data_IF_827045268953
#
_entry.id   IF_827045268953
#
_cell.length_a   1.000
_cell.length_b   1.000
_cell.length_c   1.000
_cell.angle_alpha   90.00
_cell.angle_beta   90.00
_cell.angle_gamma   90.00
#
_symmetry.space_group_name_H-M   'P 1'
#
loop_
_entity.id
_entity.type
_entity.pdbx_description
1 polymer ?
#
# COMPACT_ATOMS: atom_id res chain seq x y z
N UNK A 1 66.14 -44.67 16.35
CA UNK A 1 65.75 -44.05 15.03
C UNK A 1 64.28 -44.50 15.87
N UNK A 2 63.35 -43.69 15.45
CA UNK A 2 62.14 -44.24 15.18
C UNK A 2 61.27 -43.65 13.96
N UNK A 3 60.96 -44.41 13.05
CA UNK A 3 60.31 -43.69 11.74
C UNK A 3 59.40 -42.38 11.69
N UNK A 4 59.42 -41.53 10.45
CA UNK A 4 58.58 -40.95 10.11
C UNK A 4 57.22 -41.29 9.43
N UNK A 5 56.36 -41.43 10.49
CA UNK A 5 54.61 -41.28 9.48
C UNK A 5 54.77 -40.38 8.52
N UNK A 6 53.85 -40.60 7.45
CA UNK A 6 53.34 -39.08 6.52
C UNK A 6 52.85 -38.41 6.67
N UNK A 7 53.00 -37.18 6.72
CA UNK A 7 51.66 -36.25 6.77
C UNK A 7 50.53 -36.26 5.89
N UNK A 8 49.31 -36.14 6.38
CA UNK A 8 48.27 -36.15 5.37
C UNK A 8 47.91 -35.11 5.09
N UNK A 9 47.32 -34.89 4.10
CA UNK A 9 47.03 -33.26 3.44
C UNK A 9 45.34 -32.25 4.08
N UNK A 10 45.91 -31.30 4.24
CA UNK A 10 45.07 -30.73 4.59
C UNK A 10 43.56 -31.06 3.27
N UNK A 11 42.47 -30.61 3.65
CA UNK A 11 41.21 -30.90 2.72
C UNK A 11 41.14 -28.81 2.36
N UNK A 12 41.24 -28.67 1.12
CA UNK A 12 41.20 -27.42 0.87
C UNK A 12 39.64 -27.23 1.16
N UNK A 13 39.31 -25.67 1.52
CA UNK A 13 37.82 -25.51 1.88
C UNK A 13 37.21 -25.78 -0.21
N UNK A 14 36.31 -26.29 -0.13
CA UNK A 14 35.55 -25.99 -1.43
C UNK A 14 34.49 -24.89 -1.71
N UNK A 15 35.12 -23.98 -2.67
CA UNK A 15 34.00 -22.53 -2.95
C UNK A 15 33.01 -23.61 -3.49
N UNK A 16 31.94 -23.48 -2.73
CA UNK A 16 30.44 -23.19 -3.01
C UNK A 16 30.20 -22.16 -3.35
N UNK A 17 30.73 -21.30 -4.63
CA UNK A 17 30.03 -20.06 -5.06
C UNK A 17 28.65 -21.01 -5.17
N UNK A 18 27.20 -20.66 -4.35
CA UNK A 18 26.26 -20.91 -5.01
C UNK A 18 25.94 -19.59 -5.76
N UNK A 19 25.65 -20.25 -7.28
CA UNK A 19 25.34 -19.62 -8.07
C UNK A 19 23.93 -19.50 -7.68
N UNK A 20 23.13 -18.10 -7.39
CA UNK A 20 22.03 -17.61 -7.83
C UNK A 20 21.65 -17.56 -8.99
N UNK A 21 21.09 -18.56 -9.58
CA UNK A 21 20.30 -18.51 -10.64
C UNK A 21 19.09 -17.57 -10.62
N UNK A 22 19.54 -16.28 -11.43
CA UNK A 22 18.04 -15.55 -11.20
C UNK A 22 17.12 -15.82 -11.72
N UNK A 23 16.34 -16.92 -11.60
CA UNK A 23 14.84 -17.53 -12.43
C UNK A 23 13.98 -15.92 -12.30
N UNK A 24 13.67 -15.86 -13.29
CA UNK A 24 12.61 -14.98 -13.90
C UNK A 24 12.04 -14.27 -13.16
N UNK A 25 11.65 -13.26 -12.17
CA UNK A 25 10.63 -13.12 -11.09
C UNK A 25 9.44 -12.88 -11.64
N UNK A 26 8.87 -14.22 -11.13
CA UNK A 26 7.10 -14.11 -11.61
C UNK A 26 6.29 -13.90 -10.84
N UNK A 27 7.14 -13.17 -9.94
CA UNK A 27 5.97 -13.08 -8.78
C UNK A 27 5.25 -11.85 -8.69
N UNK A 28 3.99 -11.59 -8.36
CA UNK A 28 2.81 -10.69 -8.13
C UNK A 28 2.66 -10.77 -6.26
N UNK A 29 3.18 -9.73 -5.72
CA UNK A 29 3.09 -9.78 -4.14
C UNK A 29 2.69 -8.47 -4.03
N UNK A 30 1.71 -8.43 -2.53
CA UNK A 30 1.49 -7.12 -2.20
C UNK A 30 2.19 -6.71 -0.62
N UNK A 31 3.07 -6.36 -0.23
CA UNK A 31 3.25 -5.86 1.20
C UNK A 31 2.97 -4.77 1.62
N UNK A 32 2.35 -5.04 2.86
CA UNK A 32 1.85 -3.37 3.33
C UNK A 32 3.45 -3.08 4.57
N UNK A 33 3.30 -1.44 4.07
CA UNK A 33 4.30 -0.92 5.24
C UNK A 33 3.83 -0.04 6.25
N UNK A 34 2.71 0.47 6.26
CA UNK A 34 1.89 1.21 6.65
C UNK A 34 0.37 0.92 6.34
N UNK A 35 -0.45 0.34 7.53
CA UNK A 35 -1.93 -0.01 7.43
C UNK A 35 -2.96 0.82 8.65
N UNK A 36 -2.39 1.97 8.97
CA UNK A 36 -3.39 2.80 9.72
C UNK A 36 -3.93 3.88 8.62
N UNK A 37 -5.22 4.37 9.21
CA UNK A 37 -5.83 4.95 8.84
C UNK A 37 -5.75 6.77 10.27
N UNK A 38 -5.99 8.20 9.33
CA UNK A 38 -6.16 9.13 9.57
C UNK A 38 -4.59 9.97 10.46
N UNK A 39 -3.65 8.97 11.24
CA UNK A 39 -2.60 9.62 11.79
C UNK A 39 -2.03 8.41 12.19
N UNK A 40 -0.43 8.33 12.67
CA UNK A 40 0.10 7.41 12.79
C UNK A 40 0.17 7.26 14.43
N UNK A 41 0.01 5.83 15.00
CA UNK A 41 -0.14 5.22 16.16
C UNK A 41 1.04 4.27 16.60
N UNK A 42 1.90 4.87 16.91
CA UNK A 42 2.76 4.58 17.33
C UNK A 42 2.50 4.00 18.97
N UNK A 43 3.22 2.44 19.43
CA UNK A 43 3.00 2.69 20.97
C UNK A 43 3.12 0.99 20.73
N UNK A 44 3.16 0.50 22.76
CA UNK A 44 2.92 -1.22 22.41
C UNK A 44 1.49 -2.20 22.15
N UNK A 45 1.00 -1.21 22.36
CA UNK A 45 -0.50 -1.42 22.12
C UNK A 45 -1.05 -2.16 20.62
N UNK A 46 -0.01 -1.46 19.69
CA UNK A 46 -0.64 -1.59 18.02
C UNK A 46 1.00 -2.31 17.45
N UNK A 47 1.51 -2.74 17.93
CA UNK A 47 3.00 -3.36 17.76
C UNK A 47 2.72 -4.50 16.65
N UNK A 48 1.23 -5.38 17.28
CA UNK A 48 1.23 -6.70 15.86
C UNK A 48 0.67 -5.89 14.68
N UNK A 49 -0.26 -4.88 14.94
CA UNK A 49 -1.02 -4.83 13.35
C UNK A 49 0.16 -3.69 12.42
N UNK A 50 0.62 -3.10 13.41
CA UNK A 50 1.78 -1.70 12.92
C UNK A 50 1.01 -0.40 13.46
N UNK A 51 1.96 0.72 13.70
CA UNK A 51 1.30 2.08 13.81
C UNK A 51 1.32 3.32 12.48
N UNK A 52 2.14 2.76 11.65
CA UNK A 52 2.57 3.72 10.40
C UNK A 52 1.18 3.32 9.55
N UNK A 53 0.69 4.91 8.63
CA UNK A 53 0.17 5.47 7.99
C UNK A 53 0.53 4.90 6.47
N UNK A 54 -1.19 4.64 5.56
CA UNK A 54 -1.29 4.25 4.34
C UNK A 54 0.26 4.13 3.67
N UNK A 55 0.67 2.77 3.24
CA UNK A 55 1.56 2.61 1.93
C UNK A 55 1.09 1.27 2.08
N UNK A 56 1.31 0.71 0.88
CA UNK A 56 1.46 -0.58 0.18
C UNK A 56 2.31 -0.66 -0.84
N UNK A 57 3.18 -1.32 -1.23
CA UNK A 57 3.95 -1.69 -2.18
C UNK A 57 3.18 -3.05 -3.02
N UNK A 58 3.46 -2.96 -4.21
CA UNK A 58 3.12 -4.11 -5.16
C UNK A 58 4.06 -4.77 -6.07
N UNK A 59 4.97 -5.84 -6.02
CA UNK A 59 6.02 -6.35 -6.84
C UNK A 59 5.57 -7.05 -7.77
N UNK A 60 5.89 -6.52 -8.98
CA UNK A 60 5.39 -7.49 -10.43
C UNK A 60 6.71 -7.75 -11.06
N UNK A 61 7.17 -9.05 -11.03
CA UNK A 61 8.59 -9.11 -11.35
C UNK A 61 9.23 -7.95 -11.28
N UNK A 62 10.06 -7.11 -11.74
CA UNK A 62 11.10 -6.42 -11.46
C UNK A 62 10.06 -4.89 -11.43
N UNK A 63 9.16 -4.88 -11.77
CA UNK A 63 8.12 -3.48 -11.62
C UNK A 63 7.96 -3.37 -9.89
N UNK A 64 7.88 -2.31 -9.83
CA UNK A 64 7.45 -1.74 -8.72
C UNK A 64 6.09 -0.43 -8.28
N UNK A 65 5.66 -1.03 -7.97
CA UNK A 65 3.95 0.30 -7.74
C UNK A 65 4.22 0.33 -6.20
N UNK A 66 3.70 1.58 -5.69
CA UNK A 66 3.48 1.96 -4.19
C UNK A 66 2.10 2.91 -4.33
N UNK A 67 1.64 2.16 -3.37
CA UNK A 67 0.03 3.40 -3.25
C UNK A 67 0.15 3.61 -2.11
N UNK A 68 0.39 5.38 -2.08
CA UNK A 68 -0.25 6.35 -0.87
C UNK A 68 1.77 6.08 -0.77
N UNK A 69 1.80 7.54 0.76
CA UNK A 69 2.99 7.82 1.11
C UNK A 69 2.86 8.06 2.12
N UNK A 70 2.13 7.74 3.03
CA UNK A 70 2.16 7.24 4.10
C UNK A 70 3.14 7.61 5.39
N UNK A 71 3.35 7.49 6.51
CA UNK A 71 4.67 7.12 7.05
C UNK A 71 4.96 5.55 6.98
N UNK A 72 4.28 4.95 6.39
CA UNK A 72 5.11 3.51 5.69
C UNK A 72 5.93 3.73 4.87
N UNK A 73 6.06 4.51 3.56
CA UNK A 73 6.75 5.02 2.94
C UNK A 73 8.20 5.59 3.34
N UNK A 74 8.57 5.73 4.93
CA UNK A 74 9.83 6.17 4.97
C UNK A 74 10.30 4.83 5.42
N UNK A 75 9.60 3.71 6.17
CA UNK A 75 10.00 2.95 6.17
C UNK A 75 10.45 1.78 5.32
N UNK A 76 9.41 1.78 4.32
CA UNK A 76 9.57 1.22 2.74
C UNK A 76 11.04 1.91 2.05
N UNK A 77 11.13 3.57 2.18
CA UNK A 77 12.51 3.99 1.65
C UNK A 77 13.20 3.74 2.48
N UNK A 78 14.35 3.74 3.74
CA UNK A 78 15.12 2.72 4.36
C UNK A 78 15.20 1.34 3.94
N UNK A 79 14.53 0.52 3.47
CA UNK A 79 14.38 -0.86 2.80
C UNK A 79 15.49 -0.82 1.24
N UNK A 80 14.52 0.11 0.60
CA UNK A 80 15.46 0.28 -1.02
C UNK A 80 16.49 1.58 -0.83
N UNK A 81 17.05 1.55 0.13
CA UNK A 81 18.69 2.16 0.20
C UNK A 81 19.42 1.12 -0.37
N UNK A 82 19.07 -0.19 -0.09
CA UNK A 82 20.04 -1.65 -0.04
C UNK A 82 19.91 -2.14 -1.93
N UNK A 83 18.63 -1.46 -2.40
CA UNK A 83 18.78 -1.86 -3.85
C UNK A 83 18.60 -0.56 -4.59
N UNK A 84 19.24 0.25 -4.78
CA UNK A 84 19.89 1.62 -5.57
C UNK A 84 20.39 1.31 -6.86
N UNK A 85 20.15 1.78 -7.64
CA UNK A 85 19.44 2.91 -8.24
C UNK A 85 18.27 2.07 -8.45
N UNK A 86 16.93 2.90 -7.71
CA UNK A 86 15.31 2.31 -7.87
C UNK A 86 14.72 3.02 -8.86
N UNK A 87 13.93 2.66 -9.52
CA UNK A 87 12.85 2.89 -10.28
C UNK A 87 11.37 2.37 -9.66
N UNK A 88 10.85 3.30 -9.82
CA UNK A 88 9.21 3.08 -8.92
C UNK A 88 8.14 3.62 -9.67
N UNK A 89 6.58 3.62 -9.14
CA UNK A 89 5.54 4.21 -9.85
C UNK A 89 5.37 4.52 -8.42
N UNK A 90 4.74 5.08 -8.20
CA UNK A 90 4.34 5.99 -6.99
C UNK A 90 2.73 6.34 -7.04
N UNK A 91 1.53 5.74 -6.66
CA UNK A 91 0.25 6.21 -7.03
C UNK A 91 -0.02 6.44 -6.07
N UNK A 92 -0.83 8.26 -5.50
CA UNK A 92 -1.90 8.46 -4.91
C UNK A 92 -3.19 8.59 -4.92
N UNK A 93 -3.75 7.58 -4.04
CA UNK A 93 -5.37 7.90 -3.94
C UNK A 93 -6.05 9.20 -3.77
N UNK A 94 -5.03 9.63 -2.86
CA UNK A 94 -5.67 11.15 -2.58
C UNK A 94 -4.35 12.11 -1.48
N UNK A 95 -4.98 13.56 -0.98
CA UNK A 95 -3.68 13.64 -0.54
C UNK A 95 -3.86 14.22 1.00
N UNK A 96 -4.57 13.95 1.68
CA UNK A 96 -5.10 13.44 3.02
C UNK A 96 -3.62 13.70 3.92
N UNK A 97 -3.07 13.97 4.66
CA UNK A 97 -1.84 13.91 5.45
C UNK A 97 -1.59 12.19 5.77
N UNK A 98 -2.25 11.74 6.01
CA UNK A 98 -1.76 9.95 6.82
C UNK A 98 -1.55 9.34 4.97
N UNK A 99 -1.89 9.93 3.78
CA UNK A 99 -1.29 9.62 2.63
C UNK A 99 -0.45 10.13 2.16
N UNK A 100 0.37 11.37 2.79
CA UNK A 100 1.18 11.92 1.83
C UNK A 100 2.46 12.50 3.11
N UNK A 101 2.41 11.90 4.62
CA UNK A 101 3.01 12.71 5.26
C UNK A 101 4.58 12.02 5.37
N UNK A 102 4.76 10.58 4.33
CA UNK A 102 5.76 10.34 4.89
C UNK A 102 6.60 10.35 3.30
N UNK A 103 5.93 11.41 2.40
CA UNK A 103 6.77 11.63 1.46
C UNK A 103 8.36 12.71 1.35
N UNK A 104 8.07 13.64 2.17
CA UNK A 104 9.12 14.43 2.63
C UNK A 104 10.61 13.80 3.08
N UNK A 105 9.96 12.72 4.02
CA UNK A 105 10.61 11.77 4.43
C UNK A 105 11.43 9.83 3.31
N UNK A 106 10.89 10.43 2.41
CA UNK A 106 11.14 9.16 1.38
C UNK A 106 12.67 9.27 0.97
N UNK A 107 13.65 8.94 1.83
CA UNK A 107 15.26 8.90 1.73
C UNK A 107 15.61 8.87 0.25
N UNK A 108 15.22 7.69 -0.53
CA UNK A 108 15.51 7.72 -1.63
C UNK A 108 15.18 8.66 -2.66
N UNK A 109 14.24 9.99 -2.75
CA UNK A 109 13.91 10.58 -3.37
C UNK A 109 15.17 12.15 -3.53
N UNK A 110 15.77 11.58 -2.51
CA UNK A 110 17.07 12.93 -2.00
C UNK A 110 18.12 12.43 -2.88
N UNK A 111 18.20 11.13 -3.27
CA UNK A 111 19.61 10.30 -3.89
C UNK A 111 19.67 10.61 -5.45
N UNK A 112 21.18 10.74 -5.71
CA UNK A 112 20.51 11.14 -7.43
C UNK A 112 20.72 9.37 -8.29
N UNK A 113 19.85 9.85 -9.68
CA UNK A 113 19.85 8.04 -10.15
C UNK A 113 19.11 7.26 -9.45
N UNK A 114 18.02 7.42 -8.83
CA UNK A 114 16.59 6.71 -8.91
C UNK A 114 15.71 7.89 -9.65
N UNK A 115 15.12 7.23 -9.62
CA UNK A 115 13.20 7.49 -10.64
C UNK A 115 12.15 7.60 -10.18
N UNK A 116 11.40 8.18 -9.93
CA UNK A 116 9.79 8.13 -9.65
C UNK A 116 9.04 8.50 -10.33
N UNK A 117 8.18 7.80 -10.97
CA UNK A 117 6.72 8.26 -11.74
C UNK A 117 6.23 8.38 -10.37
N UNK A 118 5.13 9.32 -10.42
CA UNK A 118 4.27 9.74 -9.37
C UNK A 118 3.09 10.58 -10.34
N UNK A 119 1.98 9.28 -9.32
CA UNK A 119 0.30 9.75 -10.13
C UNK A 119 -0.66 9.98 -9.21
N UNK A 120 -1.02 10.77 -9.58
CA UNK A 120 -2.72 11.18 -8.34
C UNK A 120 -3.57 11.74 -9.31
N UNK A 121 -4.84 11.93 -8.59
CA UNK A 121 -5.66 12.76 -9.32
C UNK A 121 -6.14 14.41 -9.20
N UNK A 122 -6.16 14.36 -9.91
CA UNK A 122 -6.37 16.52 -10.20
C UNK A 122 -7.62 16.67 -9.16
N UNK A 123 -6.92 17.61 -8.53
CA UNK A 123 -8.28 18.05 -7.42
C UNK A 123 -9.01 18.57 -7.92
N UNK A 124 -10.41 18.86 -6.97
CA UNK A 124 -11.35 19.52 -8.21
C UNK A 124 -11.51 21.23 -8.15
N UNK A 125 -10.37 21.59 -7.41
CA UNK A 125 -9.87 23.15 -7.61
C UNK A 125 -8.87 23.07 -8.52
N UNK A 126 -8.58 22.56 -9.41
CA UNK A 126 -7.51 22.23 -10.50
C UNK A 126 -6.06 22.11 -10.19
N UNK A 127 -5.69 21.56 -8.64
CA UNK A 127 -4.61 21.58 -8.25
C UNK A 127 -3.85 20.33 -8.72
N UNK A 128 -2.79 20.24 -9.37
CA UNK A 128 -1.85 19.20 -9.63
C UNK A 128 -1.14 17.92 -8.47
N UNK A 129 -1.14 17.04 -8.66
CA UNK A 129 -0.38 15.98 -8.02
C UNK A 129 1.10 16.55 -7.04
N UNK A 130 1.46 17.24 -8.55
CA UNK A 130 3.09 17.75 -8.09
C UNK A 130 2.91 19.31 -6.76
N UNK A 131 1.56 19.77 -7.34
CA UNK A 131 1.58 21.04 -6.35
C UNK A 131 1.25 20.63 -4.88
N UNK A 132 0.27 19.63 -5.02
CA UNK A 132 -0.07 19.33 -3.39
C UNK A 132 0.88 18.56 -2.63
N UNK A 133 1.73 17.70 -3.90
CA UNK A 133 3.13 17.08 -2.63
C UNK A 133 3.92 18.18 -2.27
N UNK A 134 4.08 19.57 -3.09
CA UNK A 134 5.28 20.62 -2.63
C UNK A 134 4.36 21.60 -1.46
N UNK A 135 3.28 21.69 -1.66
CA UNK A 135 2.48 22.52 -0.47
C UNK A 135 2.86 22.16 0.51
N UNK A 136 3.15 20.55 1.02
CA UNK A 136 3.10 20.10 2.46
C UNK A 136 4.92 20.49 2.59
N UNK A 137 5.78 20.30 2.07
CA UNK A 137 7.26 20.90 1.70
C UNK A 137 7.28 22.31 2.36
N UNK A 138 6.29 22.91 1.73
CA UNK A 138 6.58 24.84 2.19
C UNK A 138 6.68 25.11 4.07
N UNK A 139 7.63 25.86 3.91
CA UNK A 139 7.76 27.09 4.90
C UNK A 139 6.72 27.49 5.63
N UNK A 140 6.13 27.74 6.90
CA UNK A 140 6.73 27.38 8.20
C UNK A 140 6.91 26.14 8.74
N UNK A 141 5.88 25.18 7.45
CA UNK A 141 5.52 23.90 8.44
C UNK A 141 6.59 22.58 7.63
N UNK A 142 7.31 22.68 6.67
CA UNK A 142 8.64 22.30 6.32
C UNK A 142 9.49 22.90 6.28
N UNK A 143 10.80 22.46 6.24
CA UNK A 143 12.24 22.99 6.66
C UNK A 143 12.83 22.97 5.27
N UNK A 144 12.43 22.36 4.00
CA UNK A 144 13.00 21.92 2.97
C UNK A 144 12.56 21.74 1.71
N UNK A 145 12.54 22.41 0.47
CA UNK A 145 11.44 22.47 -0.46
C UNK A 145 11.46 21.11 -1.20
N UNK A 146 10.81 20.57 -2.12
CA UNK A 146 10.95 19.68 -2.81
C UNK A 146 11.96 19.65 -3.66
N UNK A 147 12.24 20.59 -4.17
CA UNK A 147 13.13 20.97 -5.32
C UNK A 147 14.66 20.25 -4.78
N UNK A 148 14.67 20.09 -3.36
CA UNK A 148 16.21 19.50 -2.65
C UNK A 148 16.16 18.27 -3.32
N UNK A 149 15.21 17.65 -3.42
CA UNK A 149 14.93 16.07 -4.07
C UNK A 149 15.96 16.00 -5.24
N UNK A 150 17.02 15.25 -5.04
CA UNK A 150 17.66 15.08 -6.35
C UNK A 150 17.63 13.77 -7.65
N UNK A 151 16.34 12.94 -7.17
CA UNK A 151 16.00 12.07 -7.91
C UNK A 151 15.75 12.30 -9.21
N UNK A 152 15.27 11.89 -10.29
CA UNK A 152 14.35 12.00 -11.69
C UNK A 152 12.79 11.72 -10.90
N UNK A 153 12.29 12.67 -10.77
CA UNK A 153 10.55 12.89 -10.08
C UNK A 153 9.64 13.04 -11.04
N UNK A 154 8.88 12.28 -11.99
CA UNK A 154 7.84 12.45 -12.90
C UNK A 154 6.55 12.68 -12.68
N UNK A 155 6.06 13.69 -12.50
CA UNK A 155 4.77 14.16 -12.21
C UNK A 155 3.26 13.67 -13.28
N UNK A 156 2.99 12.59 -12.85
CA UNK A 156 1.47 12.52 -14.17
C UNK A 156 -0.08 12.79 -12.63
N UNK A 157 -0.62 13.70 -13.92
CA UNK A 157 -1.94 14.04 -13.22
C UNK A 157 -3.06 13.19 -13.89
N UNK A 158 -3.57 12.12 -13.25
CA UNK A 158 -5.04 11.79 -13.37
C UNK A 158 -6.39 11.86 -13.49
N UNK A 159 -7.53 11.55 -14.15
CA UNK A 159 -8.31 12.07 -14.18
C UNK A 159 -9.23 10.41 -13.25
N UNK A 160 -10.48 10.22 -12.73
CA UNK A 160 -11.11 8.80 -12.10
C UNK A 160 -11.39 8.53 -13.64
N UNK A 161 -11.23 7.31 -14.21
CA UNK A 161 -11.33 6.18 -15.02
C UNK A 161 -10.66 6.49 -15.90
N UNK A 162 -8.96 6.90 -15.70
CA UNK A 162 -8.01 6.71 -16.32
C UNK A 162 -7.47 4.96 -16.40
N UNK A 163 -7.15 4.90 -17.58
CA UNK A 163 -6.29 3.84 -17.99
C UNK A 163 -4.79 3.58 -18.50
N UNK A 164 -4.10 3.41 -17.61
CA UNK A 164 -2.63 2.94 -17.64
C UNK A 164 -1.82 1.69 -17.81
N UNK A 165 -1.10 1.75 -19.26
CA UNK A 165 -0.13 0.83 -19.52
C UNK A 165 1.25 0.96 -19.20
N UNK A 166 1.57 0.48 -18.14
CA UNK A 166 2.72 0.23 -17.83
C UNK A 166 3.74 -1.26 -18.55
N UNK A 167 4.12 -1.13 -20.14
CA UNK A 167 4.59 -2.61 -20.48
C UNK A 167 2.99 -3.58 -20.59
N UNK A 168 3.24 -4.60 -19.70
CA UNK A 168 2.93 -5.11 -19.71
C UNK A 168 1.50 -6.01 -18.27
N UNK A 169 1.61 -4.03 -17.57
CA UNK A 169 1.13 -4.19 -16.50
C UNK A 169 -0.33 -2.86 -16.83
N UNK A 170 -1.45 -3.46 -16.89
CA UNK A 170 -2.53 -2.09 -16.74
C UNK A 170 -3.02 -2.23 -15.70
N UNK A 171 -3.56 -0.83 -15.25
CA UNK A 171 -3.75 0.11 -14.24
C UNK A 171 -4.86 0.55 -14.63
N UNK A 172 -6.14 0.33 -13.61
CA UNK A 172 -7.07 1.36 -14.20
C UNK A 172 -7.44 1.89 -12.62
N UNK A 173 -8.48 3.20 -12.94
CA UNK A 173 -8.94 4.19 -12.04
C UNK A 173 -10.29 4.09 -11.88
N UNK A 174 -10.93 4.33 -10.39
CA UNK A 174 -12.24 4.50 -10.44
C UNK A 174 -12.32 5.59 -9.26
N UNK A 175 -13.35 6.33 -9.41
CA UNK A 175 -13.56 7.27 -8.29
C UNK A 175 -14.38 6.60 -7.14
N UNK A 176 -13.84 6.70 -5.65
CA UNK A 176 -13.94 6.59 -4.42
C UNK A 176 -14.85 7.49 -3.97
N UNK A 177 -15.64 7.23 -3.01
CA UNK A 177 -16.63 7.81 -2.33
C UNK A 177 -15.94 8.63 -1.01
N UNK A 178 -15.08 9.54 -0.95
CA UNK A 178 -14.48 10.10 -0.67
C UNK A 178 -14.33 11.58 0.00
N UNK A 179 -14.50 12.56 0.61
CA UNK A 179 -13.99 13.86 0.39
C UNK A 179 -12.38 14.22 -0.21
N UNK A 180 -12.89 15.22 -1.45
CA UNK A 180 -12.04 15.89 -1.98
C UNK A 180 -11.41 14.94 -3.11
N UNK A 181 -11.88 14.16 -3.52
CA UNK A 181 -11.37 13.35 -4.38
C UNK A 181 -10.33 12.19 -4.32
N UNK A 182 -10.92 10.74 -3.75
CA UNK A 182 -10.47 9.90 -3.75
C UNK A 182 -10.52 8.88 -5.12
N UNK A 183 -9.49 7.99 -5.56
CA UNK A 183 -9.47 7.27 -6.60
C UNK A 183 -8.97 5.92 -6.27
N UNK A 184 -9.66 4.98 -6.20
CA UNK A 184 -8.88 3.17 -6.11
C UNK A 184 -8.38 3.04 -7.47
N UNK A 185 -7.41 1.78 -7.29
CA UNK A 185 -6.80 1.39 -8.36
C UNK A 185 -6.65 -0.04 -8.15
N UNK A 186 -7.02 -0.21 -10.00
CA UNK A 186 -7.05 -1.88 -10.08
C UNK A 186 -5.81 -2.34 -11.00
N UNK A 187 -5.11 -3.24 -10.85
CA UNK A 187 -3.53 -3.60 -11.52
C UNK A 187 -3.57 -4.65 -12.03
N UNK A 188 -3.68 -4.78 -12.77
CA UNK A 188 -3.37 -6.42 -13.74
C UNK A 188 -2.35 -7.12 -14.49
N UNK A 189 -1.28 -7.93 -14.05
CA UNK A 189 -0.34 -8.19 -14.58
C UNK A 189 -0.40 -9.67 -14.45
N UNK A 190 -0.28 -10.40 -15.77
CA UNK A 190 0.34 -11.88 -16.11
C UNK A 190 -1.25 -12.82 -15.58
N UNK A 191 -2.54 -11.95 -15.80
CA UNK A 191 -3.95 -12.47 -15.61
C UNK A 191 -3.95 -12.55 -14.43
N UNK A 192 -3.81 -12.13 -13.59
CA UNK A 192 -3.97 -11.80 -11.90
C UNK A 192 -4.09 -10.35 -11.42
N UNK A 193 -5.10 -10.13 -10.52
CA UNK A 193 -5.37 -8.43 -10.23
C UNK A 193 -5.08 -8.69 -8.72
N UNK A 194 -4.70 -7.11 -8.53
CA UNK A 194 -4.79 -6.48 -7.20
C UNK A 194 -5.54 -5.22 -6.81
N UNK A 195 -6.19 -5.00 -6.08
CA UNK A 195 -6.99 -3.75 -6.26
C UNK A 195 -6.88 -3.04 -4.84
N UNK A 196 -6.48 -1.86 -4.78
CA UNK A 196 -6.36 -1.16 -3.91
C UNK A 196 -8.14 0.03 -3.90
N UNK A 197 -8.13 0.11 -2.94
CA UNK A 197 -9.90 0.91 -2.53
C UNK A 197 -9.40 1.37 -1.07
N UNK A 198 -9.31 1.95 -0.58
CA UNK A 198 -8.70 2.96 0.71
C UNK A 198 -9.62 4.37 0.49
N UNK A 199 -9.96 4.20 1.57
CA UNK A 199 -10.52 5.79 1.51
C UNK A 199 -11.70 5.82 0.81
N UNK A 200 -12.77 4.74 1.37
CA UNK A 200 -14.20 4.98 0.58
C UNK A 200 -15.17 4.96 1.52
N UNK A 201 -16.52 5.65 1.65
CA UNK A 201 -17.44 5.32 2.38
C UNK A 201 -18.69 4.65 1.32
N UNK A 202 -18.88 3.17 2.06
CA UNK A 202 -19.93 2.58 1.47
C UNK A 202 -21.49 3.10 1.42
N UNK A 203 -22.27 3.14 0.12
CA UNK A 203 -23.66 3.67 0.33
C UNK A 203 -24.65 2.74 1.40
N UNK A 204 -25.20 2.91 2.05
CA UNK A 204 -26.32 2.76 2.83
C UNK A 204 -27.52 1.65 2.62
N UNK A 205 -27.45 2.05 0.98
CA UNK A 205 -28.64 1.34 0.14
C UNK A 205 -28.30 0.80 -0.85
N UNK A 206 -27.12 0.64 -1.22
CA UNK A 206 -26.34 0.47 -2.71
C UNK A 206 -25.08 -0.55 -2.26
N UNK A 207 -25.01 -0.94 -2.84
CA UNK A 207 -23.44 -1.67 -3.26
C UNK A 207 -22.59 -0.52 -4.25
N UNK A 208 -21.32 0.16 -3.99
CA UNK A 208 -20.79 1.17 -4.71
C UNK A 208 -19.93 0.19 -5.73
N UNK A 209 -21.12 0.56 -7.22
CA UNK A 209 -20.75 0.45 -8.37
C UNK A 209 -19.40 0.43 -8.99
N UNK A 210 -18.72 1.36 -8.47
CA UNK A 210 -17.01 2.12 -8.71
C UNK A 210 -16.10 1.04 -8.34
N UNK A 211 -16.39 0.67 -6.87
CA UNK A 211 -15.59 -0.15 -6.35
C UNK A 211 -15.78 -1.83 -7.53
N UNK A 212 -17.45 -1.71 -6.85
CA UNK A 212 -17.32 -3.31 -7.50
C UNK A 212 -16.69 -3.84 -8.76
N UNK A 213 -16.83 -2.50 -9.61
CA UNK A 213 -16.28 -2.45 -11.38
C UNK A 213 -14.49 -2.58 -10.61
N UNK A 214 -13.85 -2.05 -9.94
CA UNK A 214 -12.45 -2.36 -10.04
C UNK A 214 -12.46 -3.40 -9.52
N UNK A 215 -12.89 -4.36 -8.17
CA UNK A 215 -12.89 -5.57 -7.53
C UNK A 215 -13.08 -6.69 -8.34
N UNK A 216 -14.06 -6.56 -9.41
CA UNK A 216 -14.77 -7.65 -10.44
C UNK A 216 -13.40 -8.98 -10.38
N UNK A 217 -13.73 -9.95 -9.51
CA UNK A 217 -12.78 -11.59 -9.82
C UNK A 217 -11.33 -10.99 -9.59
N UNK A 218 -11.34 -9.99 -8.60
CA UNK A 218 -10.25 -9.75 -8.64
C UNK A 218 -9.23 -10.97 -7.24
N UNK A 219 -8.09 -10.92 -7.14
CA UNK A 219 -7.02 -11.97 -6.65
C UNK A 219 -7.28 -11.74 -5.11
N UNK A 220 -7.03 -10.29 -5.29
CA UNK A 220 -6.91 -9.58 -3.69
C UNK A 220 -7.80 -8.50 -3.44
N UNK A 221 -8.53 -7.97 -2.85
CA UNK A 221 -8.73 -6.60 -2.77
C UNK A 221 -8.89 -5.80 -1.31
N UNK A 222 -7.50 -5.02 -1.53
CA UNK A 222 -7.76 -4.10 -0.19
C UNK A 222 -8.63 -2.95 0.06
N UNK A 223 -9.04 -3.15 1.23
CA UNK A 223 -10.96 -2.27 1.24
C UNK A 223 -10.46 -1.44 2.44
N UNK A 224 -10.92 -0.39 2.86
CA UNK A 224 -11.41 0.77 3.87
C UNK A 224 -12.22 0.35 4.91
N UNK A 225 -11.49 -0.26 6.14
CA UNK A 225 -12.44 -1.27 7.07
C UNK A 225 -11.99 -0.33 8.10
N UNK A 226 -12.24 1.48 8.37
CA UNK A 226 -11.98 1.86 9.65
C UNK A 226 -12.84 1.95 10.86
N UNK A 227 -13.75 1.30 10.25
CA UNK A 227 -15.15 1.04 11.63
C UNK A 227 -15.58 -0.86 11.39
N UNK A 228 -16.20 -0.66 12.36
CA UNK A 228 -16.80 -1.57 12.52
C UNK A 228 -18.41 -1.41 12.65
N UNK A 229 -19.75 -2.04 12.28
CA UNK A 229 -20.91 -0.71 12.04
C UNK A 229 -21.74 -0.44 12.73
N UNK A 230 -21.26 -0.82 14.06
CA UNK A 230 -21.61 -0.46 15.34
C UNK A 230 -21.23 1.20 15.98
N UNK A 231 -20.04 1.44 15.05
CA UNK A 231 -18.93 2.04 15.60
C UNK A 231 -19.48 3.43 14.44
N UNK A 232 -19.84 2.64 13.35
CA UNK A 232 -20.50 3.61 12.17
C UNK A 232 -21.35 3.72 12.15
N UNK A 233 -22.67 3.50 12.98
CA UNK A 233 -24.20 3.21 13.21
C UNK A 233 -24.44 4.26 14.81
N UNK A 234 -22.95 4.51 15.23
CA UNK A 234 -23.30 4.83 17.05
C UNK A 234 -24.16 6.08 16.80
N UNK A 235 -25.52 5.72 17.90
CA UNK A 235 -26.12 6.87 17.82
C UNK A 235 -25.87 8.33 18.54
N UNK A 236 -24.78 8.13 19.58
CA UNK A 236 -24.09 9.33 20.20
C UNK A 236 -23.18 9.94 19.24
N UNK A 237 -21.97 9.09 18.25
CA UNK A 237 -20.92 9.52 17.55
C UNK A 237 -20.95 8.95 16.13
N UNK A 238 -22.06 9.28 15.42
CA UNK A 238 -22.05 8.40 14.34
C UNK A 238 -20.64 9.13 13.58
N UNK A 239 -20.09 8.32 12.63
CA UNK A 239 -19.40 7.81 11.88
C UNK A 239 -19.80 8.30 10.00
N UNK A 240 -20.83 8.62 9.91
CA UNK A 240 -21.58 8.50 8.74
C UNK A 240 -21.74 9.94 8.15
N UNK A 241 -20.53 10.25 6.83
CA UNK A 241 -20.25 11.22 6.13
C UNK A 241 -18.69 11.53 6.43
N UNK A 242 -18.26 10.56 6.91
CA UNK A 242 -16.44 10.72 7.84
C UNK A 242 -15.71 10.15 6.34
N UNK A 243 -16.47 9.33 5.59
CA UNK A 243 -15.69 9.33 3.96
C UNK A 243 -14.80 7.59 4.51
N UNK A 244 -15.48 6.78 5.41
CA UNK A 244 -14.51 5.79 5.56
C UNK A 244 -15.94 4.35 5.76
N UNK A 245 -15.53 2.95 5.51
CA UNK A 245 -16.27 2.38 5.60
C UNK A 245 -16.04 1.04 6.49
N UNK A 246 -16.95 0.06 6.69
CA UNK A 246 -17.11 -1.31 7.62
C UNK A 246 -16.57 -1.98 7.11
N UNK A 247 -15.90 -2.45 7.81
CA UNK A 247 -15.26 -4.35 7.30
C UNK A 247 -16.40 -5.17 6.91
N UNK A 248 -17.95 -5.09 7.45
CA UNK A 248 -18.83 -5.69 6.93
C UNK A 248 -19.50 -5.17 5.53
N UNK A 249 -19.49 -3.72 5.14
CA UNK A 249 -19.46 -3.39 4.05
C UNK A 249 -18.01 -3.75 2.87
N UNK A 250 -17.44 -3.84 3.53
CA UNK A 250 -16.09 -4.28 2.58
C UNK A 250 -16.45 -6.22 2.08
N UNK A 251 -16.83 -6.83 3.24
CA UNK A 251 -17.47 -8.17 2.92
C UNK A 251 -18.48 -8.32 1.91
N UNK A 252 -19.36 -7.50 1.59
CA UNK A 252 -20.63 -7.08 0.57
C UNK A 252 -20.02 -6.84 -0.52
N UNK A 253 -19.02 -6.14 -0.72
CA UNK A 253 -18.57 -5.63 -1.91
C UNK A 253 -17.63 -7.17 -2.62
N UNK A 254 -16.99 -7.83 -1.65
CA UNK A 254 -15.72 -8.85 -1.83
C UNK A 254 -16.71 -10.18 -2.11
N UNK A 255 -18.00 -10.32 -1.64
CA UNK A 255 -19.14 -11.32 -2.08
C UNK A 255 -19.66 -10.66 -3.27
N UNK A 256 -20.02 -9.62 -3.79
CA UNK A 256 -20.67 -8.75 -5.15
C UNK A 256 -20.00 -8.69 -6.01
N UNK A 257 -18.41 -8.54 -6.22
CA UNK A 257 -17.33 -8.87 -7.42
C UNK A 257 -16.86 -10.03 -7.16
N UNK A 258 -17.28 -10.96 -6.63
CA UNK A 258 -16.48 -12.12 -6.71
C UNK A 258 -15.02 -12.36 -6.51
N UNK A 259 -14.47 -11.63 -5.26
CA UNK A 259 -13.27 -11.40 -4.92
C UNK A 259 -13.27 -13.00 -4.68
N UNK A 260 -11.28 -13.39 -4.81
CA UNK A 260 -10.75 -14.44 -3.54
C UNK A 260 -10.41 -14.24 -2.47
N UNK A 261 -9.56 -12.84 -2.30
CA UNK A 261 -8.80 -12.58 -0.86
C UNK A 261 -9.51 -11.18 -0.83
N UNK A 262 -10.10 -10.70 0.50
CA UNK A 262 -10.44 -9.63 0.98
C UNK A 262 -9.12 -9.16 2.28
N UNK A 263 -8.41 -8.11 2.06
CA UNK A 263 -7.81 -7.32 3.09
C UNK A 263 -7.85 -6.01 3.62
N UNK A 264 -8.76 -5.84 5.01
CA UNK A 264 -9.25 -5.21 5.54
C UNK A 264 -7.75 -3.79 6.14
N UNK A 265 -8.13 -2.65 5.47
CA UNK A 265 -7.24 -2.25 5.83
C UNK A 265 -7.41 -0.66 6.21
N UNK A 266 -6.83 0.22 6.45
CA UNK A 266 -6.90 2.11 6.86
C UNK A 266 -7.78 1.56 8.43
N UNK A 267 -6.89 0.92 9.60
CA UNK A 267 -7.54 1.17 10.69
C UNK A 267 -7.47 2.09 10.99
N UNK A 268 -8.78 2.30 12.02
CA UNK A 268 -8.83 3.63 13.25
C UNK A 268 -7.67 3.45 14.01
N UNK A 269 -7.22 5.01 14.32
CA UNK A 269 -6.09 5.08 15.50
C UNK A 269 -6.61 4.43 17.02
N UNK A 270 -8.04 4.84 17.34
CA UNK A 270 -8.11 3.80 18.65
C UNK A 270 -8.05 2.13 18.67
N UNK A 271 -8.17 1.82 17.35
CA UNK A 271 -8.21 0.49 17.76
C UNK A 271 -6.92 -0.28 17.98
N UNK A 272 -6.55 -0.96 18.96
CA UNK A 272 -5.71 -1.40 19.80
C UNK A 272 -6.28 -2.93 19.11
N UNK A 273 -4.12 -3.59 19.05
CA UNK A 273 -4.06 -4.92 18.33
C UNK A 273 -5.46 -6.02 18.97
N UNK A 274 -5.42 -6.04 19.83
CA UNK A 274 -6.79 -7.02 21.07
C UNK A 274 -7.92 -7.12 20.26
N UNK A 275 -8.62 -5.19 19.82
CA UNK A 275 -10.01 -5.12 19.13
C UNK A 275 -9.67 -5.68 17.92
N UNK A 276 -8.26 -5.43 17.04
CA UNK A 276 -7.90 -5.83 15.63
C UNK A 276 -8.06 -7.10 15.71
N UNK A 277 -7.99 -7.76 16.79
CA UNK A 277 -7.85 -9.60 16.66
C UNK A 277 -9.50 -10.21 16.67
N UNK A 278 -10.12 -9.30 17.28
CA UNK A 278 -11.27 -9.85 17.49
C UNK A 278 -12.21 -8.99 16.23
N UNK A 279 -11.96 -8.40 15.85
CA UNK A 279 -12.68 -7.97 14.39
C UNK A 279 -11.72 -8.97 13.14
N UNK A 280 -10.54 -9.87 13.05
CA UNK A 280 -9.83 -10.50 12.24
C UNK A 280 -11.10 -11.56 12.46
N UNK A 281 -11.34 -11.97 13.56
CA UNK A 281 -11.77 -13.36 13.96
C UNK A 281 -13.23 -13.40 13.08
N UNK A 282 -14.09 -11.78 13.09
CA UNK A 282 -15.36 -11.63 12.82
C UNK A 282 -15.30 -11.65 10.89
N UNK A 283 -14.14 -11.16 10.59
CA UNK A 283 -13.88 -10.88 9.25
C UNK A 283 -14.00 -12.67 8.36
N UNK A 284 -13.17 -13.48 8.90
CA UNK A 284 -12.69 -14.54 8.70
C UNK A 284 -14.13 -15.28 8.71
N UNK A 285 -15.01 -15.45 9.80
CA UNK A 285 -16.53 -15.97 9.90
C UNK A 285 -17.42 -15.85 8.69
N UNK A 286 -17.11 -14.78 8.46
CA UNK A 286 -17.93 -13.93 7.34
C UNK A 286 -17.54 -14.01 5.82
N UNK A 287 -16.23 -14.49 6.02
CA UNK A 287 -15.79 -14.78 4.33
C UNK A 287 -13.79 -14.95 4.71
N UNK A 288 -13.80 -16.45 4.48
CA UNK A 288 -13.05 -17.65 5.02
C UNK A 288 -11.39 -17.09 4.41
N UNK A 289 -11.15 -16.30 3.03
CA UNK A 289 -10.38 -15.65 3.12
C UNK A 289 -10.13 -14.13 3.28
N UNK A 290 -10.88 -13.96 4.07
CA UNK A 290 -10.43 -12.46 4.72
C UNK A 290 -9.49 -12.40 5.52
N UNK A 291 -8.85 -11.18 5.76
CA UNK A 291 -7.91 -11.36 6.90
C UNK A 291 -7.53 -9.41 7.18
N UNK A 292 -7.23 -8.95 7.91
CA UNK A 292 -6.62 -7.78 8.66
C UNK A 292 -5.16 -7.17 8.09
N UNK A 293 -5.14 -6.16 7.30
CA UNK A 293 -3.48 -5.74 7.28
C UNK A 293 -2.58 -5.37 8.29
N UNK A 294 -1.38 -6.31 7.75
CA UNK A 294 -0.33 -5.96 9.17
C UNK A 294 0.92 -5.06 8.60
N UNK A 295 1.45 -4.48 9.20
CA UNK A 295 2.64 -4.25 8.35
C UNK A 295 4.08 -5.66 8.81
N UNK A 296 4.88 -5.14 7.54
CA UNK A 296 5.56 -6.63 6.99
C UNK A 296 4.63 -7.66 6.49
N UNK A 297 3.46 -7.19 6.40
CA UNK A 297 2.53 -8.85 5.53
C UNK A 297 2.64 -8.73 4.85
N UNK A 298 2.81 -9.95 3.79
CA UNK A 298 3.24 -9.71 2.20
C UNK A 298 2.17 -11.14 2.21
N UNK A 299 1.20 -10.49 0.38
CA UNK A 299 0.41 -11.80 0.32
C UNK A 299 0.79 -11.95 -1.54
N UNK A 300 0.97 -13.23 -1.83
CA UNK A 300 1.41 -13.74 -2.95
C UNK A 300 0.11 -13.22 -3.57
N UNK A 301 0.15 -12.81 -4.91
CA UNK A 301 -1.10 -12.59 -5.81
C UNK A 301 -0.92 -14.05 -6.84
N UNK A 302 0.26 -14.18 -6.90
CA UNK A 302 0.93 -15.54 -7.65
C UNK A 302 1.74 -15.95 -7.04
#
# INVERSE_FOLDING_TARGET
MPDSAPSQPNPQPSDHKATMENSPLTEFVVQFWGVRGSIATPGTKTIRYGGNTSCVEMRLGKKRLIFDGGTGLRVLGLNLLRQMPVEAHMFFSHTHWDHIQGFPFFTPAFIPGNCFHIYGAIAPNGTTIKQRLADQMLHPNFPVPIQVMQSDLKFNDLTPGDILELDDVKIETALLNHPNTAIGYRVTWGGHTAVYCTDTEHFPDRVDDNVVHLARNADVLIYDANYTNEEYYNFKTPKVGWGHSTWQAGVEIAKAAGVKKIVMFHHDPSHDDNFLDGVEAEVQAAFANGCLAREGMSIPVI
#
